data_IF_594064761505
#
_entry.id   IF_594064761505
#
_cell.length_a   1.000
_cell.length_b   1.000
_cell.length_c   1.000
_cell.angle_alpha   90.00
_cell.angle_beta   90.00
_cell.angle_gamma   90.00
#
_symmetry.space_group_name_H-M   'P 1'
#
loop_
_entity.id
_entity.type
_entity.pdbx_description
1 polymer ?
#
# COMPACT_ATOMS: atom_id res chain seq x y z
N UNK A 1 27.69 -6.09 19.00
CA UNK A 1 27.08 -6.08 17.59
C UNK A 1 25.15 -6.51 17.58
N UNK A 2 24.64 -5.76 17.72
CA UNK A 2 23.16 -5.82 17.59
C UNK A 2 22.71 -6.51 16.28
N UNK A 3 21.82 -7.75 16.80
CA UNK A 3 21.49 -8.56 15.14
C UNK A 3 20.23 -8.00 14.74
N UNK A 4 20.00 -8.48 13.41
CA UNK A 4 19.10 -7.95 12.33
C UNK A 4 17.53 -7.87 13.26
N UNK A 5 17.24 -8.55 14.27
CA UNK A 5 16.01 -8.83 14.86
C UNK A 5 15.79 -7.40 15.86
N UNK A 6 17.33 -7.61 16.76
CA UNK A 6 16.94 -6.73 17.88
C UNK A 6 16.42 -5.13 17.37
N UNK A 7 17.32 -4.62 15.98
CA UNK A 7 16.80 -3.85 15.73
C UNK A 7 15.37 -3.27 14.97
N UNK A 8 14.95 -4.37 14.34
CA UNK A 8 13.75 -4.23 14.08
C UNK A 8 12.26 -4.48 14.63
N UNK A 9 13.18 -4.98 16.11
CA UNK A 9 11.65 -5.42 17.36
C UNK A 9 11.75 -3.83 17.84
N UNK A 10 12.40 -2.64 17.50
CA UNK A 10 12.20 -0.93 18.27
C UNK A 10 11.94 -0.46 17.29
N UNK A 11 11.44 0.80 17.20
CA UNK A 11 11.60 2.03 16.71
C UNK A 11 12.62 2.32 16.02
N UNK A 12 12.65 2.76 14.46
CA UNK A 12 13.70 2.67 13.80
C UNK A 12 14.14 4.45 14.44
N UNK A 13 15.48 5.02 15.22
CA UNK A 13 15.53 6.23 15.01
C UNK A 13 16.34 6.70 13.76
N UNK A 14 16.17 6.60 12.51
CA UNK A 14 16.65 6.68 11.36
C UNK A 14 17.42 7.97 11.03
N UNK A 15 17.21 9.02 11.82
CA UNK A 15 18.69 9.98 11.91
C UNK A 15 20.15 9.60 12.55
N UNK A 16 20.34 8.70 13.29
CA UNK A 16 20.96 8.10 13.87
C UNK A 16 22.14 7.43 13.00
N UNK A 17 21.89 7.25 11.47
CA UNK A 17 22.46 6.44 10.63
C UNK A 17 24.30 7.09 10.23
N UNK A 18 24.39 8.09 10.42
CA UNK A 18 25.70 8.60 10.35
C UNK A 18 26.74 8.39 11.59
N UNK A 19 26.26 7.72 12.53
CA UNK A 19 26.98 7.08 13.76
C UNK A 19 27.05 5.96 14.45
N UNK A 20 25.95 4.94 13.85
CA UNK A 20 25.52 4.07 14.18
C UNK A 20 25.11 2.87 12.68
N UNK A 21 26.50 2.28 12.64
CA UNK A 21 27.05 1.78 11.47
C UNK A 21 26.16 -0.05 11.34
N UNK A 22 25.23 -0.09 12.18
CA UNK A 22 24.15 -1.60 11.78
C UNK A 22 23.11 -0.75 11.39
N UNK A 23 22.82 0.24 12.00
CA UNK A 23 21.47 1.30 11.37
C UNK A 23 21.93 1.59 9.74
N UNK A 24 23.18 2.42 9.49
CA UNK A 24 23.79 2.47 8.14
C UNK A 24 23.45 1.21 7.57
N UNK A 25 23.96 0.68 7.49
CA UNK A 25 23.68 -0.85 6.63
C UNK A 25 22.34 -1.62 6.54
N UNK A 26 21.66 -1.42 7.54
CA UNK A 26 20.04 -1.78 7.68
C UNK A 26 19.70 -0.64 6.59
N UNK A 27 19.55 0.83 6.56
CA UNK A 27 18.40 1.20 5.47
C UNK A 27 19.69 1.61 4.38
N UNK A 28 20.63 1.57 4.41
CA UNK A 28 20.99 1.63 3.10
C UNK A 28 20.40 0.24 1.72
N UNK A 29 20.64 -1.05 2.24
CA UNK A 29 19.82 -2.28 1.60
C UNK A 29 18.62 -2.44 1.72
N UNK A 30 18.18 -1.99 2.93
CA UNK A 30 16.48 -1.87 2.38
C UNK A 30 15.75 -1.12 1.78
N UNK A 31 14.91 -1.18 0.70
CA UNK A 31 13.92 -0.85 -0.32
C UNK A 31 13.67 0.26 0.24
N UNK A 32 13.54 1.27 -0.44
CA UNK A 32 12.87 2.97 -0.29
C UNK A 32 11.25 1.83 0.21
N UNK A 33 10.02 3.32 0.07
CA UNK A 33 8.35 2.21 0.11
C UNK A 33 7.58 1.43 1.02
N UNK A 34 9.06 0.86 1.85
CA UNK A 34 8.96 -0.42 2.95
C UNK A 34 8.66 0.16 4.48
N UNK A 35 9.18 0.99 4.61
CA UNK A 35 9.17 1.89 5.90
C UNK A 35 8.57 2.91 6.12
N UNK A 36 8.31 3.92 5.06
CA UNK A 36 7.97 5.28 4.25
C UNK A 36 7.20 4.80 3.13
N UNK A 37 5.80 5.09 3.26
CA UNK A 37 5.79 5.45 1.56
C UNK A 37 6.28 6.80 0.35
N UNK A 38 6.54 6.49 -0.63
CA UNK A 38 6.93 7.17 -1.01
C UNK A 38 6.82 8.83 -1.45
N UNK A 39 5.45 8.72 -1.66
CA UNK A 39 4.61 9.97 -1.18
C UNK A 39 4.35 10.68 -2.59
N UNK A 40 4.74 9.91 -3.90
CA UNK A 40 4.66 10.98 -5.03
C UNK A 40 3.48 10.45 -5.24
N UNK A 41 3.13 11.27 -6.46
CA UNK A 41 1.40 11.49 -7.06
C UNK A 41 1.48 10.36 -8.48
N UNK A 42 2.38 10.15 -9.05
CA UNK A 42 2.30 9.46 -10.44
C UNK A 42 3.31 8.36 -10.46
N UNK A 43 2.43 7.06 -10.47
CA UNK A 43 3.46 5.64 -10.72
C UNK A 43 3.69 4.84 -12.13
N UNK A 44 4.72 4.23 -12.36
CA UNK A 44 4.35 2.99 -13.30
C UNK A 44 4.77 1.66 -12.65
N UNK A 45 3.70 0.86 -12.80
CA UNK A 45 4.14 -0.38 -12.33
C UNK A 45 4.24 -1.51 -13.84
N UNK A 46 6.15 -1.32 -13.71
CA UNK A 46 6.25 -2.69 -14.99
C UNK A 46 6.33 -4.10 -14.44
N UNK A 47 5.94 -4.99 -15.56
CA UNK A 47 5.79 -6.41 -15.38
C UNK A 47 6.36 -7.04 -15.83
N UNK A 48 7.26 -8.17 -15.53
CA UNK A 48 8.32 -8.68 -16.56
C UNK A 48 8.20 -9.89 -16.32
N UNK A 49 8.30 -10.42 -17.32
CA UNK A 49 8.64 -12.12 -17.95
C UNK A 49 10.00 -12.75 -18.23
N UNK A 50 10.46 -13.30 -17.07
CA UNK A 50 11.94 -14.05 -17.19
C UNK A 50 11.61 -15.43 -18.09
N UNK A 51 10.77 -15.74 -19.07
CA UNK A 51 10.56 -16.68 -20.13
C UNK A 51 11.74 -16.50 -21.25
N UNK A 52 12.33 -17.69 -21.00
CA UNK A 52 13.31 -18.10 -21.95
C UNK A 52 14.96 -16.92 -21.52
N UNK A 53 14.73 -16.61 -20.80
CA UNK A 53 15.93 -16.18 -20.02
C UNK A 53 17.10 -17.44 -19.55
N UNK A 54 18.55 -17.35 -19.70
CA UNK A 54 19.22 -18.09 -18.37
C UNK A 54 19.15 -17.34 -17.26
N UNK A 55 19.60 -18.29 -16.42
CA UNK A 55 20.00 -17.49 -14.82
C UNK A 55 20.95 -16.45 -15.01
N UNK A 56 21.95 -16.34 -15.66
CA UNK A 56 22.68 -15.37 -15.67
C UNK A 56 21.94 -14.32 -16.56
N UNK A 57 21.51 -14.41 -17.53
CA UNK A 57 20.82 -13.22 -17.68
C UNK A 57 19.97 -12.11 -16.61
N UNK A 58 19.16 -13.08 -16.21
CA UNK A 58 17.90 -12.69 -14.87
C UNK A 58 19.06 -12.11 -14.21
N UNK A 59 20.21 -12.78 -13.68
CA UNK A 59 20.81 -12.39 -12.49
C UNK A 59 21.64 -10.75 -12.92
N UNK A 60 22.04 -10.56 -14.13
CA UNK A 60 22.77 -9.95 -14.73
C UNK A 60 21.53 -8.61 -14.84
N UNK A 61 20.42 -8.68 -15.21
CA UNK A 61 19.22 -7.43 -15.31
C UNK A 61 18.87 -7.36 -13.58
N UNK A 62 18.90 -8.05 -12.58
CA UNK A 62 19.06 -7.18 -11.40
C UNK A 62 19.94 -6.79 -10.76
N UNK A 63 21.12 -7.12 -11.46
CA UNK A 63 22.11 -6.43 -11.17
C UNK A 63 22.06 -4.86 -11.49
N UNK A 64 21.72 -4.63 -12.52
CA UNK A 64 21.44 -3.56 -13.63
C UNK A 64 20.98 -3.05 -12.52
N UNK A 65 19.50 -3.14 -12.44
CA UNK A 65 17.88 -2.71 -11.87
C UNK A 65 18.50 -2.69 -10.23
N UNK A 66 19.81 -3.21 -9.76
CA UNK A 66 20.17 -2.82 -8.15
C UNK A 66 20.66 -1.24 -8.34
N UNK A 67 21.36 -0.72 -9.16
CA UNK A 67 22.22 0.45 -9.51
C UNK A 67 20.86 1.68 -9.47
N UNK A 68 19.61 1.35 -9.51
CA UNK A 68 18.57 2.39 -9.72
C UNK A 68 17.85 2.45 -8.54
N UNK A 69 17.56 1.34 -8.15
CA UNK A 69 16.33 1.00 -6.83
C UNK A 69 16.77 1.76 -5.49
N UNK A 70 16.05 2.70 -5.27
CA UNK A 70 16.13 3.58 -4.44
C UNK A 70 15.95 2.68 -2.50
N UNK A 71 16.87 3.14 -1.96
CA UNK A 71 16.99 2.82 -0.52
C UNK A 71 16.47 3.49 0.46
N UNK A 72 16.15 3.13 1.43
CA UNK A 72 14.68 3.29 2.61
C UNK A 72 15.93 4.37 2.68
N UNK A 73 17.31 4.58 3.17
CA UNK A 73 17.90 5.95 3.49
C UNK A 73 18.36 6.90 2.26
N UNK A 74 17.98 6.90 1.18
CA UNK A 74 17.87 7.93 0.19
C UNK A 74 16.39 8.10 0.32
N UNK A 75 15.19 7.57 0.30
CA UNK A 75 14.19 7.92 0.49
C UNK A 75 13.95 9.33 1.63
N UNK A 76 14.70 8.54 2.86
CA UNK A 76 14.49 9.14 3.85
C UNK A 76 15.33 10.45 3.73
N UNK A 77 16.39 10.99 3.49
CA UNK A 77 17.32 11.72 3.17
C UNK A 77 16.44 12.92 2.01
N UNK A 78 15.78 12.25 0.98
CA UNK A 78 15.15 13.17 0.48
C UNK A 78 13.71 13.91 0.66
N UNK A 79 13.40 12.79 1.10
CA UNK A 79 12.27 13.41 2.19
C UNK A 79 12.41 15.00 3.21
N UNK A 80 13.77 14.83 3.77
CA UNK A 80 14.11 15.80 4.80
C UNK A 80 14.86 16.91 3.92
N UNK A 81 15.43 16.57 2.79
CA UNK A 81 15.87 17.50 1.79
C UNK A 81 14.68 18.77 1.58
N UNK A 82 13.70 17.86 1.24
CA UNK A 82 12.10 18.17 0.51
C UNK A 82 11.55 19.06 1.77
N UNK A 83 11.61 18.46 2.60
CA UNK A 83 10.92 19.34 4.22
C UNK A 83 11.55 20.68 4.37
N UNK A 84 12.95 20.88 4.38
CA UNK A 84 14.01 21.76 4.44
C UNK A 84 13.51 22.71 3.65
N UNK A 85 14.41 22.21 2.18
CA UNK A 85 14.31 23.28 1.01
C UNK A 85 13.61 23.54 -0.03
N UNK A 86 13.22 22.35 -0.34
CA UNK A 86 11.90 21.91 -1.02
C UNK A 86 13.00 21.37 -2.18
N UNK A 87 14.17 20.72 -2.02
CA UNK A 87 15.05 19.98 -2.88
C UNK A 87 13.77 18.51 -3.61
N UNK A 88 13.79 18.43 -4.49
CA UNK A 88 13.82 17.01 -5.51
C UNK A 88 14.00 15.84 -4.84
N UNK A 89 14.05 15.05 -4.56
CA UNK A 89 14.70 13.90 -4.46
C UNK A 89 14.67 12.92 -5.55
N UNK A 90 13.99 13.46 -6.89
CA UNK A 90 13.91 12.76 -8.29
C UNK A 90 12.90 11.55 -8.13
N UNK A 91 13.18 10.49 -9.02
CA UNK A 91 12.50 8.90 -9.08
C UNK A 91 12.21 8.04 -8.13
N UNK A 92 11.48 7.54 -7.14
CA UNK A 92 11.89 6.41 -6.27
C UNK A 92 11.58 5.15 -7.15
N UNK A 93 12.77 4.24 -7.02
CA UNK A 93 12.20 2.70 -8.19
C UNK A 93 12.35 1.52 -7.30
N UNK A 94 11.69 0.50 -6.78
CA UNK A 94 11.62 -0.37 -6.12
C UNK A 94 11.42 -1.25 -7.12
N UNK A 95 11.73 -2.46 -6.76
CA UNK A 95 12.04 -3.57 -7.55
C UNK A 95 11.37 -5.10 -6.47
N UNK A 96 10.71 -5.92 -7.10
CA UNK A 96 9.70 -6.87 -6.38
C UNK A 96 9.93 -7.94 -7.18
N UNK A 97 10.24 -9.28 -6.80
CA UNK A 97 10.28 -11.00 -7.49
C UNK A 97 9.17 -11.43 -6.76
N UNK A 98 8.38 -12.27 -7.81
CA UNK A 98 7.80 -13.65 -7.35
C UNK A 98 7.98 -14.54 -7.27
N UNK A 99 8.04 -15.63 -6.65
CA UNK A 99 8.42 -17.03 -6.24
C UNK A 99 9.10 -17.64 -7.73
N UNK A 100 8.01 -17.35 -8.85
CA UNK A 100 8.59 -17.58 -10.38
C UNK A 100 9.60 -17.22 -10.42
N UNK A 101 10.27 -15.68 -10.30
CA UNK A 101 11.55 -15.03 -10.99
C UNK A 101 12.52 -15.36 -9.95
N UNK A 102 12.11 -16.16 -8.50
CA UNK A 102 13.14 -16.99 -7.16
C UNK A 102 13.54 -17.88 -8.12
N UNK A 103 12.60 -18.83 -8.85
CA UNK A 103 13.16 -19.64 -9.56
C UNK A 103 14.05 -19.52 -10.67
N UNK A 104 14.15 -18.82 -11.68
CA UNK A 104 14.27 -18.22 -12.85
C UNK A 104 15.82 -18.02 -12.36
N UNK A 105 16.13 -17.57 -10.93
CA UNK A 105 17.71 -17.04 -10.92
C UNK A 105 18.57 -18.80 -10.29
N UNK A 106 17.58 -19.60 -10.73
CA UNK A 106 18.65 -20.97 -10.67
C UNK A 106 19.61 -20.95 -8.99
N UNK A 107 18.99 -20.37 -8.35
CA UNK A 107 19.35 -20.68 -6.95
C UNK A 107 18.95 -21.55 -5.88
N UNK A 108 19.48 -21.82 -4.86
CA UNK A 108 18.90 -23.05 -3.93
C UNK A 108 17.28 -22.61 -3.40
N UNK A 109 16.86 -23.82 -3.25
CA UNK A 109 15.26 -23.49 -2.57
C UNK A 109 15.48 -22.86 -1.31
N UNK A 110 16.87 -22.98 -0.64
CA UNK A 110 16.83 -22.07 0.93
C UNK A 110 16.73 -20.94 0.82
N UNK A 111 17.30 -20.15 -0.62
CA UNK A 111 17.59 -18.85 -0.83
C UNK A 111 16.14 -18.50 -1.28
N UNK A 112 15.17 -19.08 -1.50
CA UNK A 112 13.74 -18.38 -1.36
C UNK A 112 12.95 -17.94 -0.69
N UNK A 113 12.45 -17.06 -0.34
CA UNK A 113 11.08 -16.54 0.59
C UNK A 113 10.51 -17.48 1.06
N UNK A 114 10.41 -17.90 2.07
CA UNK A 114 9.28 -19.37 3.15
C UNK A 114 8.35 -19.02 2.86
N UNK A 115 7.46 -17.48 2.61
CA UNK A 115 6.00 -17.61 2.92
C UNK A 115 5.19 -18.80 1.99
N UNK A 116 3.87 -19.56 2.51
CA UNK A 116 3.16 -20.22 1.77
C UNK A 116 2.72 -19.12 0.60
N UNK A 117 2.16 -17.95 1.14
CA UNK A 117 1.27 -18.12 -0.34
C UNK A 117 1.99 -16.97 -1.00
N UNK A 118 2.81 -16.46 -0.93
CA UNK A 118 4.27 -15.74 -2.08
C UNK A 118 4.47 -17.27 -2.71
N UNK A 119 5.16 -18.60 -2.13
CA UNK A 119 5.30 -19.74 -3.09
C UNK A 119 4.19 -19.92 -3.69
N UNK A 120 2.68 -19.74 -3.16
CA UNK A 120 2.08 -20.32 -4.23
C UNK A 120 1.64 -19.75 -5.46
N UNK A 121 1.46 -18.27 -5.30
CA UNK A 121 1.56 -16.96 -5.87
C UNK A 121 -0.18 -16.86 -5.46
N UNK A 122 -0.60 -15.60 -6.49
CA UNK A 122 -2.01 -15.19 -6.02
C UNK A 122 -3.35 -15.86 -7.28
N UNK A 123 -2.51 -16.28 -8.02
CA UNK A 123 -3.51 -17.20 -8.98
C UNK A 123 -4.42 -18.49 -8.57
N UNK A 124 -2.98 -19.07 -7.71
CA UNK A 124 -3.07 -20.18 -6.48
C UNK A 124 -4.25 -19.36 -5.33
N UNK A 125 -3.90 -18.45 -4.73
CA UNK A 125 -4.21 -17.92 -3.54
C UNK A 125 -6.01 -17.06 -3.53
N UNK A 126 -6.12 -17.20 -5.39
CA UNK A 126 -7.28 -16.33 -5.01
C UNK A 126 -8.95 -17.09 -5.04
N UNK A 127 -8.62 -18.37 -4.85
CA UNK A 127 -9.82 -19.65 -4.82
C UNK A 127 -9.21 -20.42 -3.71
N UNK A 128 -9.08 -19.84 -2.17
CA UNK A 128 -9.08 -20.84 -1.03
C UNK A 128 -10.27 -21.71 -0.92
N UNK A 129 -10.38 -22.66 -0.62
CA UNK A 129 -11.37 -23.63 0.31
C UNK A 129 -11.83 -23.27 1.69
N UNK A 130 -13.41 -23.27 1.17
CA UNK A 130 -13.85 -22.20 2.82
C UNK A 130 -13.05 -22.60 3.78
N UNK A 131 -13.23 -21.97 4.85
CA UNK A 131 -13.14 -22.05 6.17
C UNK A 131 -13.59 -22.38 7.43
N UNK A 132 -13.31 -24.10 8.06
CA UNK A 132 -14.22 -23.90 9.14
C UNK A 132 -13.38 -23.40 10.46
N UNK A 133 -14.50 -23.00 11.43
CA UNK A 133 -13.85 -22.85 12.71
C UNK A 133 -14.37 -23.57 13.48
N UNK A 134 -13.83 -23.67 14.84
CA UNK A 134 -14.33 -24.42 16.06
C UNK A 134 -15.19 -24.35 16.80
N UNK A 135 -15.11 -22.61 16.71
CA UNK A 135 -16.54 -21.87 17.91
C UNK A 135 -17.09 -21.40 16.91
N UNK A 136 -17.85 -22.05 15.59
CA UNK A 136 -18.67 -20.88 14.60
C UNK A 136 -19.13 -22.14 13.58
N UNK A 137 -20.36 -22.63 13.72
CA UNK A 137 -21.12 -23.68 12.22
C UNK A 137 -21.08 -22.97 10.90
N UNK A 138 -20.58 -23.81 10.06
CA UNK A 138 -20.71 -23.22 8.88
C UNK A 138 -19.20 -23.10 8.17
N UNK A 139 -19.58 -23.80 6.67
CA UNK A 139 -17.98 -22.68 5.93
C UNK A 139 -18.15 -21.43 6.01
N UNK A 140 -16.96 -20.86 5.62
CA UNK A 140 -17.25 -19.27 5.65
C UNK A 140 -16.52 -19.43 4.50
N UNK A 141 -16.70 -18.43 3.43
CA UNK A 141 -15.77 -18.17 2.31
C UNK A 141 -14.38 -17.43 2.60
N UNK A 142 -13.20 -18.05 1.96
CA UNK A 142 -12.36 -17.66 2.28
C UNK A 142 -12.25 -16.96 1.35
N UNK A 143 -10.60 -16.27 0.65
CA UNK A 143 -10.32 -15.35 -0.76
C UNK A 143 -11.34 -15.65 -1.44
N UNK A 144 -11.83 -15.22 -1.75
CA UNK A 144 -12.92 -15.81 -3.05
C UNK A 144 -12.84 -14.35 -4.26
N UNK A 145 -11.64 -14.35 -4.84
CA UNK A 145 -11.12 -13.38 -6.53
C UNK A 145 -12.62 -13.74 -7.40
N UNK A 146 -12.20 -13.36 -8.92
CA UNK A 146 -13.01 -13.94 -9.71
C UNK A 146 -12.41 -15.01 -10.00
N UNK A 147 -12.45 -16.37 -11.20
CA UNK A 147 -11.33 -17.12 -11.34
C UNK A 147 -10.51 -16.33 -12.42
N UNK A 148 -9.03 -16.60 -12.02
CA UNK A 148 -8.08 -16.43 -12.75
C UNK A 148 -8.31 -15.80 -14.33
N UNK A 149 -9.12 -16.82 -15.16
CA UNK A 149 -9.42 -16.59 -16.41
C UNK A 149 -10.45 -15.53 -16.21
N UNK A 150 -10.75 -14.82 -15.75
CA UNK A 150 -11.80 -13.50 -15.96
C UNK A 150 -10.96 -12.60 -15.48
N UNK A 151 -9.86 -12.55 -15.32
CA UNK A 151 -8.81 -11.05 -14.66
C UNK A 151 -8.41 -10.45 -16.18
N UNK A 152 -8.12 -9.53 -16.56
CA UNK A 152 -7.51 -8.43 -17.26
C UNK A 152 -7.08 -8.91 -18.37
N UNK A 153 -7.49 -8.96 -19.65
CA UNK A 153 -6.90 -9.94 -20.77
C UNK A 153 -5.47 -8.34 -21.49
N UNK A 154 -4.70 -8.78 -21.85
CA UNK A 154 -4.02 -8.36 -23.11
C UNK A 154 -3.14 -7.28 -22.25
N UNK A 155 -2.90 -7.65 -20.72
CA UNK A 155 -1.94 -6.67 -19.97
C UNK A 155 -1.27 -7.71 -19.15
N UNK A 156 -0.92 -7.51 -18.18
CA UNK A 156 0.29 -7.98 -17.06
C UNK A 156 -0.09 -9.15 -16.47
N UNK A 157 -1.02 -9.59 -16.09
CA UNK A 157 -2.22 -10.34 -15.69
C UNK A 157 -3.29 -11.43 -16.56
N UNK A 158 -2.85 -11.15 -17.84
CA UNK A 158 -3.61 -11.85 -18.59
C UNK A 158 -3.58 -13.17 -18.87
N UNK A 159 -4.64 -13.85 -18.23
CA UNK A 159 -4.57 -15.75 -18.26
C UNK A 159 -4.02 -16.33 -19.17
N UNK A 160 -4.04 -16.47 -20.30
CA UNK A 160 -2.76 -16.87 -21.42
C UNK A 160 -1.24 -16.38 -20.95
N UNK A 161 -0.90 -15.81 -20.29
CA UNK A 161 0.30 -15.31 -19.83
C UNK A 161 0.79 -16.45 -18.66
N UNK A 162 1.63 -16.60 -18.37
CA UNK A 162 2.46 -16.69 -17.25
C UNK A 162 1.89 -15.81 -16.05
N UNK A 163 2.10 -16.27 -15.33
CA UNK A 163 2.35 -14.55 -13.98
C UNK A 163 3.50 -14.00 -14.28
N UNK A 164 3.67 -13.04 -13.61
CA UNK A 164 4.77 -12.06 -13.69
C UNK A 164 6.16 -12.49 -12.83
N UNK A 165 6.96 -12.80 -13.14
CA UNK A 165 8.25 -12.67 -12.33
C UNK A 165 8.89 -11.89 -11.91
N UNK A 166 8.78 -10.59 -12.04
CA UNK A 166 8.74 -9.46 -11.17
C UNK A 166 8.51 -8.37 -11.78
N UNK A 167 8.08 -7.48 -10.78
CA UNK A 167 7.45 -5.28 -11.20
C UNK A 167 8.47 -4.59 -10.95
N UNK A 168 9.01 -3.70 -11.48
CA UNK A 168 9.96 -2.72 -11.40
C UNK A 168 8.28 -1.30 -11.03
N UNK A 169 8.59 -0.60 -9.84
CA UNK A 169 7.37 0.32 -9.66
C UNK A 169 8.36 1.74 -9.62
N UNK A 170 7.95 2.65 -10.56
CA UNK A 170 8.86 4.17 -10.85
C UNK A 170 7.86 4.64 -10.34
N UNK A 171 7.95 5.92 -9.78
CA UNK A 171 7.38 7.04 -8.85
C UNK A 171 8.14 8.43 -9.03
N UNK A 172 7.14 9.12 -9.10
CA UNK A 172 7.94 10.54 -8.97
C UNK A 172 6.39 11.85 -8.92
N UNK A 173 6.36 12.75 -8.69
CA UNK A 173 5.66 13.70 -8.50
C UNK A 173 5.40 14.18 -9.92
N UNK A 174 6.27 14.27 -11.61
CA UNK A 174 6.44 14.38 -12.74
C UNK A 174 5.58 13.54 -13.29
N UNK A 175 4.58 13.15 -13.97
CA UNK A 175 4.46 12.32 -14.91
C UNK A 175 5.44 12.25 -15.96
N UNK A 176 5.63 12.74 -16.44
CA UNK A 176 6.79 12.89 -18.33
C UNK A 176 8.45 12.37 -17.87
N UNK A 177 8.54 12.41 -16.54
CA UNK A 177 9.59 11.77 -15.44
C UNK A 177 9.36 10.65 -15.34
N UNK A 178 8.31 9.63 -15.36
CA UNK A 178 7.92 9.08 -14.58
C UNK A 178 8.23 8.08 -16.03
N UNK A 179 7.17 8.75 -17.39
CA UNK A 179 7.84 8.01 -18.54
C UNK A 179 9.12 7.98 -18.77
N UNK A 180 9.50 9.08 -19.08
CA UNK A 180 11.07 8.39 -19.49
C UNK A 180 11.69 7.65 -18.42
N UNK A 181 11.97 7.93 -17.44
CA UNK A 181 12.35 6.60 -16.37
C UNK A 181 11.68 4.82 -16.98
N UNK A 182 10.66 5.09 -17.40
CA UNK A 182 10.04 3.67 -17.94
C UNK A 182 10.63 3.57 -19.01
N UNK A 183 10.52 4.21 -20.12
CA UNK A 183 11.07 4.09 -21.48
C UNK A 183 12.64 3.88 -21.31
N UNK A 184 13.62 4.30 -20.54
CA UNK A 184 14.93 4.08 -20.07
C UNK A 184 15.07 2.85 -19.75
N UNK A 185 14.46 2.01 -18.83
CA UNK A 185 14.32 0.70 -18.32
C UNK A 185 13.89 -0.18 -19.18
N UNK A 186 12.71 0.35 -19.72
CA UNK A 186 12.09 -0.98 -21.26
C UNK A 186 13.72 -1.10 -21.79
N UNK A 187 14.55 -0.29 -22.77
CA UNK A 187 15.61 -0.53 -23.18
C UNK A 187 16.55 -1.93 -22.34
N UNK A 188 16.96 -1.50 -20.86
CA UNK A 188 17.56 -2.65 -20.18
C UNK A 188 16.98 -3.96 -20.52
N UNK A 189 15.90 -4.03 -20.26
CA UNK A 189 14.89 -5.11 -19.62
C UNK A 189 14.78 -5.81 -21.08
N UNK A 190 14.53 -4.97 -22.48
CA UNK A 190 15.10 -6.10 -23.67
C UNK A 190 16.41 -5.90 -23.85
N UNK A 191 17.28 -5.19 -23.74
CA UNK A 191 18.86 -5.19 -24.12
C UNK A 191 19.15 -6.98 -23.42
N UNK A 192 18.27 -7.27 -22.25
CA UNK A 192 18.81 -8.61 -21.09
C UNK A 192 18.02 -9.55 -21.52
N UNK A 193 17.01 -9.08 -22.79
CA UNK A 193 16.07 -10.24 -22.78
C UNK A 193 14.57 -10.99 -21.90
N UNK A 194 14.46 -9.52 -20.73
CA UNK A 194 12.97 -9.75 -20.13
C UNK A 194 12.08 -9.19 -21.21
N UNK A 195 11.11 -9.74 -21.05
CA UNK A 195 9.39 -9.43 -21.96
C UNK A 195 8.95 -8.50 -20.48
N UNK A 196 8.25 -7.48 -21.23
CA UNK A 196 7.76 -6.59 -20.51
C UNK A 196 5.87 -7.35 -21.11
N UNK A 197 5.49 -7.68 -19.43
CA UNK A 197 4.01 -8.13 -20.13
C UNK A 197 2.98 -7.52 -20.46
N UNK A 198 3.47 -5.92 -19.63
CA UNK A 198 2.30 -5.22 -19.40
C UNK A 198 2.61 -3.88 -17.84
N UNK A 199 2.09 -2.76 -18.11
CA UNK A 199 2.08 -1.59 -17.26
C UNK A 199 0.96 -1.31 -16.85
N UNK A 200 0.80 -1.15 -15.63
CA UNK A 200 -0.36 -0.17 -14.56
C UNK A 200 0.32 0.65 -14.24
N UNK A 201 -0.71 2.12 -14.78
CA UNK A 201 -0.19 3.56 -14.53
C UNK A 201 -0.82 4.04 -13.22
N UNK A 202 -0.16 4.45 -11.86
CA UNK A 202 -0.84 5.22 -11.09
C UNK A 202 -0.80 6.69 -10.92
N UNK A 203 -2.06 7.39 -10.50
CA UNK A 203 -2.14 8.79 -10.81
C UNK A 203 -3.15 9.13 -9.13
N UNK A 204 -2.30 9.75 -8.28
CA UNK A 204 -2.71 10.17 -7.19
C UNK A 204 -4.46 11.37 -7.48
N UNK A 205 -5.40 10.83 -6.91
CA UNK A 205 -6.45 11.78 -6.91
C UNK A 205 -6.50 12.66 -5.30
N UNK A 206 -6.72 13.74 -4.99
CA UNK A 206 -6.33 14.73 -4.18
C UNK A 206 -7.48 16.09 -3.75
N UNK A 207 -8.22 15.78 -2.53
CA UNK A 207 -8.72 17.02 -2.53
C UNK A 207 -8.75 17.77 -1.03
N UNK A 208 -9.08 19.03 -1.87
CA UNK A 208 -8.51 20.27 -0.99
C UNK A 208 -9.65 20.47 -0.31
N UNK A 209 -9.36 20.47 1.27
CA UNK A 209 -10.79 20.66 2.07
C UNK A 209 -10.20 21.48 3.68
N UNK A 210 -10.97 22.45 4.12
CA UNK A 210 -10.63 23.31 5.35
C UNK A 210 -10.02 22.66 6.12
N UNK A 211 -8.55 22.93 6.97
CA UNK A 211 -7.65 22.09 7.74
C UNK A 211 -7.02 21.09 7.43
N UNK A 212 -7.05 20.28 6.30
CA UNK A 212 -6.45 19.69 5.37
C UNK A 212 -5.06 20.03 5.02
N UNK A 213 -4.02 18.98 4.51
CA UNK A 213 -3.15 19.12 3.94
C UNK A 213 -2.85 20.43 2.89
N UNK A 214 -1.66 20.89 2.69
CA UNK A 214 -1.76 22.10 1.60
C UNK A 214 -1.59 21.03 0.03
N UNK A 215 -1.04 19.93 0.07
CA UNK A 215 -1.05 19.00 -0.96
C UNK A 215 -2.58 18.53 -1.59
N UNK A 216 -2.93 18.63 -0.52
CA UNK A 216 -4.37 17.62 -0.40
C UNK A 216 -4.50 16.59 0.41
N UNK A 217 -5.57 16.13 1.04
CA UNK A 217 -6.00 14.72 1.53
C UNK A 217 -5.81 13.60 0.05
N UNK A 218 -5.42 12.79 0.40
CA UNK A 218 -5.26 11.82 -0.72
C UNK A 218 -6.80 11.35 -1.09
N UNK A 219 -7.41 11.03 -2.00
CA UNK A 219 -8.64 10.14 -1.96
C UNK A 219 -8.70 9.23 -2.61
N UNK A 220 -9.62 8.08 -3.00
CA UNK A 220 -10.26 6.88 -3.87
C UNK A 220 -11.35 7.23 -4.79
N UNK A 221 -11.90 6.15 -5.70
CA UNK A 221 -12.43 6.96 -6.85
C UNK A 221 -14.00 6.85 -6.17
N UNK A 222 -14.42 6.03 -5.03
CA UNK A 222 -15.54 6.43 -4.39
C UNK A 222 -15.70 7.98 -3.72
N UNK A 223 -14.76 9.12 -3.65
CA UNK A 223 -14.76 10.18 -3.01
C UNK A 223 -13.90 10.15 -1.71
N UNK A 224 -13.88 8.90 -0.84
CA UNK A 224 -13.26 8.60 0.46
C UNK A 224 -11.75 9.38 0.95
N UNK A 225 -11.37 9.77 1.62
CA UNK A 225 -9.52 10.16 2.16
C UNK A 225 -9.58 8.27 2.53
N UNK A 226 -8.33 8.18 1.90
CA UNK A 226 -7.71 6.61 1.93
C UNK A 226 -6.45 7.32 2.64
N UNK A 227 -5.35 6.14 3.03
CA UNK A 227 -4.09 6.27 2.98
C UNK A 227 -3.79 6.91 4.71
N UNK A 228 -5.15 7.31 5.20
CA UNK A 228 -4.54 7.96 6.43
C UNK A 228 -4.27 6.84 7.84
N UNK A 229 -4.62 5.68 7.83
CA UNK A 229 -4.56 4.90 9.15
C UNK A 229 -2.96 3.97 8.60
N UNK A 230 -2.07 4.09 9.05
CA UNK A 230 -0.92 3.43 8.71
C UNK A 230 -0.01 3.17 9.92
N UNK A 231 0.71 1.84 9.79
CA UNK A 231 1.78 1.74 10.93
C UNK A 231 2.90 2.25 10.61
N UNK A 232 3.71 3.06 12.10
CA UNK A 232 4.32 4.14 11.87
C UNK A 232 5.71 3.43 11.94
N UNK A 233 6.56 3.11 11.47
CA UNK A 233 7.94 2.42 12.07
C UNK A 233 9.03 3.37 12.41
N UNK A 234 8.99 4.45 12.08
CA UNK A 234 10.17 5.78 12.70
C UNK A 234 10.04 6.34 14.06
N UNK A 235 11.05 6.69 14.87
CA UNK A 235 10.48 7.29 15.56
C UNK A 235 10.39 8.37 15.41
N UNK A 236 10.88 9.29 14.45
CA UNK A 236 10.69 10.61 14.25
C UNK A 236 9.36 10.98 13.55
N UNK A 237 8.64 9.63 13.19
CA UNK A 237 7.35 9.72 13.39
C UNK A 237 5.97 10.08 14.38
N UNK A 238 6.85 9.49 15.21
CA UNK A 238 5.74 9.79 16.74
C UNK A 238 6.16 9.86 17.64
N UNK A 239 7.48 10.07 18.22
CA UNK A 239 8.41 10.62 19.04
C UNK A 239 8.45 12.29 18.96
N UNK A 240 8.51 12.84 19.64
CA UNK A 240 9.20 14.16 20.05
C UNK A 240 10.91 14.12 20.21
N UNK A 241 11.81 15.32 20.16
CA UNK A 241 13.27 15.19 20.58
C UNK A 241 13.26 14.58 21.81
N UNK A 242 12.46 14.61 23.13
CA UNK A 242 13.00 14.13 24.30
C UNK A 242 12.43 12.71 24.31
N UNK A 243 12.69 12.04 23.01
CA UNK A 243 11.83 10.38 22.86
C UNK A 243 10.49 10.33 23.74
N UNK A 244 9.54 11.53 23.93
CA UNK A 244 8.24 11.09 24.34
C UNK A 244 7.44 11.25 23.51
N UNK A 245 6.32 10.57 23.31
CA UNK A 245 5.03 10.23 22.34
C UNK A 245 5.05 11.96 21.73
N UNK A 246 4.35 12.13 20.65
CA UNK A 246 4.12 13.38 20.05
C UNK A 246 2.69 13.57 20.07
N UNK A 247 1.92 12.34 20.41
CA UNK A 247 0.29 12.58 20.53
C UNK A 247 -0.05 11.12 21.46
N UNK A 248 -0.60 11.61 22.42
CA UNK A 248 -1.11 10.83 23.35
C UNK A 248 -2.99 10.44 23.12
N UNK A 249 -2.94 9.31 22.76
CA UNK A 249 -4.27 8.89 22.41
C UNK A 249 -5.18 7.50 22.58
N UNK A 250 -6.43 7.17 21.98
CA UNK A 250 -6.70 5.69 22.10
C UNK A 250 -6.49 4.86 21.31
N UNK A 251 -5.50 5.52 20.06
CA UNK A 251 -5.04 4.18 19.15
C UNK A 251 -3.49 4.40 19.11
N UNK A 252 -2.50 3.60 19.29
CA UNK A 252 -1.31 4.09 19.11
C UNK A 252 -0.78 3.13 17.93
N UNK A 253 -0.22 4.45 16.53
CA UNK A 253 0.29 4.11 15.36
C UNK A 253 1.47 3.50 15.18
N UNK A 254 2.09 3.33 16.65
CA UNK A 254 3.53 2.26 16.54
C UNK A 254 3.46 0.86 16.44
N UNK A 255 4.06 0.64 14.97
CA UNK A 255 4.48 -1.06 14.99
C UNK A 255 5.87 -1.38 15.28
N UNK A 256 6.29 -2.72 15.11
CA UNK A 256 7.25 -3.41 15.34
C UNK A 256 8.05 -3.59 13.90
N UNK A 257 9.17 -2.70 13.15
CA UNK A 257 9.57 -3.05 11.93
C UNK A 257 9.63 -4.80 11.72
N UNK A 258 9.60 -5.45 12.52
CA UNK A 258 9.74 -7.06 12.62
C UNK A 258 8.63 -7.41 12.17
N UNK A 259 7.28 -6.71 12.68
CA UNK A 259 5.70 -7.32 11.87
C UNK A 259 5.66 -7.23 10.39
N UNK A 260 6.69 -6.52 9.57
CA UNK A 260 6.30 -6.19 8.26
C UNK A 260 7.70 -6.44 7.42
N UNK A 261 9.05 -6.56 8.12
CA UNK A 261 10.14 -7.04 7.72
C UNK A 261 10.27 -8.12 7.99
N UNK A 262 11.31 -8.86 7.06
CA UNK A 262 11.70 -10.48 6.84
C UNK A 262 13.13 -10.47 7.05
N UNK A 263 13.91 -11.07 7.27
CA UNK A 263 16.07 -11.44 7.02
C UNK A 263 15.15 -12.11 4.96
N UNK A 264 16.12 -11.33 4.69
CA UNK A 264 16.71 -12.35 2.97
C UNK A 264 17.11 -13.18 3.03
N UNK A 265 16.54 -14.39 2.70
CA UNK A 265 17.40 -15.67 2.68
C UNK A 265 18.25 -15.71 1.73
N UNK A 266 18.72 -14.51 0.92
CA UNK A 266 20.25 -14.90 0.00
C UNK A 266 21.40 -14.22 1.13
N UNK A 267 20.49 -13.58 2.17
CA UNK A 267 21.84 -13.04 3.32
C UNK A 267 23.08 -12.57 2.65
N UNK A 268 23.06 -11.51 1.89
CA UNK A 268 24.39 -10.41 1.68
C UNK A 268 24.95 -10.22 2.72
N UNK A 269 24.65 -9.55 3.77
CA UNK A 269 24.72 -9.00 4.73
C UNK A 269 24.33 -9.29 5.93
N UNK A 270 24.41 -9.16 7.44
CA UNK A 270 23.57 -9.49 8.66
C UNK A 270 22.55 -8.77 8.62
N UNK A 271 22.35 -7.62 7.91
CA UNK A 271 21.24 -7.14 8.15
C UNK A 271 20.31 -7.27 6.65
N UNK A 272 20.44 -7.63 5.30
CA UNK A 272 20.05 -7.46 4.91
C UNK A 272 18.78 -8.09 4.90
N UNK A 273 17.34 -7.71 4.25
CA UNK A 273 16.32 -7.64 4.68
C UNK A 273 15.07 -7.15 3.81
N UNK A 274 13.71 -7.62 3.82
CA UNK A 274 12.70 -7.05 2.79
C UNK A 274 11.25 -7.24 3.77
N UNK A 275 10.37 -7.16 2.56
CA UNK A 275 8.97 -7.16 3.17
C UNK A 275 7.99 -8.39 2.13
N UNK A 276 7.61 -8.91 2.29
CA UNK A 276 6.62 -9.70 1.24
C UNK A 276 5.43 -8.62 0.76
N UNK A 277 5.13 -8.63 -0.81
CA UNK A 277 4.40 -7.18 -1.01
C UNK A 277 3.36 -7.98 -1.79
N UNK A 278 1.87 -7.24 -1.62
CA UNK A 278 0.69 -7.53 -2.35
C UNK A 278 0.63 -6.86 -3.17
N UNK A 279 -0.17 -6.77 -4.46
CA UNK A 279 -0.32 -6.46 -5.39
C UNK A 279 -1.50 -6.84 -6.20
N UNK A 280 -2.76 -5.66 -6.10
CA UNK A 280 -3.94 -5.98 -6.56
C UNK A 280 -4.50 -5.30 -7.36
N UNK A 281 -4.69 -5.33 -8.69
CA UNK A 281 -5.76 -4.21 -9.53
C UNK A 281 -7.08 -4.34 -8.92
N UNK A 282 -7.68 -3.13 -8.43
CA UNK A 282 -8.99 -3.61 -8.06
C UNK A 282 -9.84 -2.03 -8.79
N UNK A 283 -10.59 -2.54 -9.47
CA UNK A 283 -11.69 -1.89 -10.53
C UNK A 283 -12.65 -1.36 -9.28
N UNK A 284 -13.40 -0.13 -9.63
CA UNK A 284 -13.95 0.42 -8.96
C UNK A 284 -15.24 1.43 -9.60
N UNK A 285 -16.30 0.47 -9.68
CA UNK A 285 -18.30 0.73 -10.60
C UNK A 285 -18.41 2.00 -9.32
N UNK A 286 -18.23 3.52 -9.67
CA UNK A 286 -18.16 4.50 -8.50
C UNK A 286 -20.10 4.47 -8.98
N UNK A 287 -20.54 4.72 -9.97
CA UNK A 287 -21.82 4.41 -10.47
C UNK A 287 -22.72 3.79 -9.43
N UNK A 288 -22.24 2.33 -9.57
CA UNK A 288 -22.97 1.99 -8.82
C UNK A 288 -23.04 1.93 -7.01
N UNK A 289 -21.90 2.13 -6.64
CA UNK A 289 -21.06 2.41 -5.46
C UNK A 289 -22.17 3.86 -4.55
N UNK A 290 -22.37 4.56 -5.93
CA UNK A 290 -22.87 5.88 -4.97
C UNK A 290 -24.13 5.67 -5.14
N UNK A 291 -25.24 4.78 -6.18
CA UNK A 291 -26.28 4.38 -5.96
C UNK A 291 -27.16 3.42 -5.08
N UNK A 292 -26.28 2.22 -4.36
CA UNK A 292 -25.98 1.98 -3.32
C UNK A 292 -26.11 3.04 -1.98
N UNK A 293 -25.23 3.50 -2.04
CA UNK A 293 -25.32 4.86 -0.66
C UNK A 293 -26.82 5.20 -0.32
N UNK A 294 -27.01 6.21 -1.87
CA UNK A 294 -28.56 6.50 -1.79
C UNK A 294 -29.56 5.65 -1.82
N UNK A 295 -29.72 4.33 -1.87
CA UNK A 295 -30.62 3.36 -1.48
C UNK A 295 -30.52 2.56 -0.09
N UNK A 296 -29.15 3.03 0.42
CA UNK A 296 -29.15 2.76 1.86
C UNK A 296 -29.60 4.01 2.73
N UNK A 297 -29.32 5.09 2.30
CA UNK A 297 -29.63 6.16 2.90
C UNK A 297 -31.45 6.77 2.77
N UNK A 298 -31.89 6.12 1.92
CA UNK A 298 -33.93 5.97 2.15
C UNK A 298 -34.01 4.47 2.75
N UNK A 299 -33.58 3.56 2.87
CA UNK A 299 -33.89 2.38 3.75
C UNK A 299 -33.64 3.21 5.30
N UNK A 300 -32.53 4.13 5.42
CA UNK A 300 -32.73 4.15 6.84
C UNK A 300 -33.19 5.17 7.21
N UNK A 301 -34.07 5.94 6.18
CA UNK A 301 -35.21 6.88 6.28
C UNK A 301 -34.00 8.30 6.72
N UNK A 302 -32.57 8.27 6.26
CA UNK A 302 -31.89 9.57 6.36
C UNK A 302 -32.86 10.75 5.16
N UNK A 303 -32.52 12.21 5.22
CA UNK A 303 -33.06 13.07 4.71
C UNK A 303 -31.32 14.00 4.65
N UNK A 304 -31.91 15.01 3.50
CA UNK A 304 -31.25 15.92 3.54
C UNK A 304 -29.49 15.76 3.44
N UNK A 305 -28.84 16.26 4.19
CA UNK A 305 -27.10 16.50 4.71
C UNK A 305 -27.17 15.32 5.35
N UNK A 306 -28.16 14.56 6.06
CA UNK A 306 -27.63 13.16 7.12
C UNK A 306 -27.41 11.90 6.02
N UNK A 307 -27.83 11.98 4.78
CA UNK A 307 -27.68 11.40 3.22
C UNK A 307 -26.37 10.59 3.42
N UNK A 308 -25.33 11.38 3.42
CA UNK A 308 -24.00 10.64 3.31
C UNK A 308 -23.73 10.26 4.33
N UNK A 309 -24.02 9.90 5.67
CA UNK A 309 -23.80 9.09 6.63
C UNK A 309 -24.21 8.04 5.80
N UNK A 310 -25.25 7.50 5.17
CA UNK A 310 -25.11 6.01 4.77
C UNK A 310 -23.61 5.58 4.38
N UNK A 311 -23.04 6.16 3.46
CA UNK A 311 -21.75 5.87 2.74
C UNK A 311 -20.95 5.85 4.01
N UNK A 312 -20.64 6.27 4.75
CA UNK A 312 -19.53 6.55 6.10
C UNK A 312 -20.01 5.46 7.23
N UNK A 313 -21.59 4.84 6.95
CA UNK A 313 -21.66 3.37 7.38
C UNK A 313 -20.65 2.34 6.76
N UNK A 314 -20.96 2.18 5.59
CA UNK A 314 -20.47 1.43 5.12
C UNK A 314 -18.64 1.39 4.72
N UNK A 315 -18.07 2.90 4.97
CA UNK A 315 -16.29 2.93 4.89
C UNK A 315 -16.06 2.69 6.11
N UNK A 316 -17.18 3.86 7.25
CA UNK A 316 -16.50 4.10 8.84
C UNK A 316 -16.21 5.22 8.69
N UNK A 317 -16.12 6.05 8.05
CA UNK A 317 -15.60 7.31 7.43
C UNK A 317 -16.46 8.32 7.01
N UNK A 318 -16.73 9.64 7.10
CA UNK A 318 -17.18 10.34 5.56
C UNK A 318 -16.13 10.33 4.73
N UNK A 319 -16.94 11.04 3.93
CA UNK A 319 -15.95 11.13 2.57
C UNK A 319 -14.53 12.11 2.78
N UNK A 320 -14.48 13.12 3.50
CA UNK A 320 -14.00 13.95 4.23
C UNK A 320 -12.93 13.34 4.96
N UNK A 321 -13.13 12.39 5.62
CA UNK A 321 -12.31 11.30 6.74
C UNK A 321 -12.32 11.43 7.88
N UNK A 322 -13.83 12.21 8.06
CA UNK A 322 -13.94 12.58 9.65
C UNK A 322 -15.19 10.83 10.15
N UNK A 323 -14.38 10.09 11.52
CA UNK A 323 -15.18 9.11 11.27
C UNK A 323 -16.05 8.99 12.16
N UNK A 324 -16.99 7.59 11.66
CA UNK A 324 -18.51 7.36 12.12
C UNK A 324 -18.79 7.35 13.26
N UNK A 325 -17.45 6.55 14.23
CA UNK A 325 -17.44 6.41 15.48
C UNK A 325 -17.60 7.94 16.13
N UNK A 326 -17.51 8.69 15.96
CA UNK A 326 -16.57 10.08 16.57
C UNK A 326 -17.78 10.83 16.44
N UNK A 327 -17.97 11.01 15.11
CA UNK A 327 -19.44 11.75 14.61
C UNK A 327 -20.68 11.43 13.97
N UNK A 328 -22.09 12.29 13.98
CA UNK A 328 -22.58 11.66 13.07
C UNK A 328 -22.95 12.52 11.62
N UNK A 329 -22.29 13.21 11.68
CA UNK A 329 -22.03 14.39 10.39
C UNK A 329 -20.23 14.68 10.33
N UNK A 330 -19.72 15.04 8.58
CA UNK A 330 -18.67 15.65 8.42
C UNK A 330 -18.14 16.83 9.52
N UNK A 331 -16.78 16.65 9.96
CA UNK A 331 -16.47 17.60 10.30
C UNK A 331 -15.33 18.63 9.68
N UNK A 332 -16.08 20.00 9.71
CA UNK A 332 -15.59 20.87 8.55
C UNK A 332 -14.12 21.74 9.53
N UNK A 333 -13.30 22.02 8.49
CA UNK A 333 -12.08 22.81 9.14
C UNK A 333 -11.09 21.98 10.04
N UNK A 334 -11.18 20.83 10.01
CA UNK A 334 -9.47 19.94 11.32
C UNK A 334 -9.41 18.89 10.35
N UNK A 335 -8.36 18.54 10.35
CA UNK A 335 -7.67 17.69 9.52
C UNK A 335 -8.09 16.24 10.27
N UNK A 336 -8.69 15.05 9.44
CA UNK A 336 -9.34 13.94 9.53
C UNK A 336 -8.74 13.19 10.97
N UNK A 337 -9.11 12.90 11.87
CA UNK A 337 -7.87 12.11 12.89
C UNK A 337 -8.08 10.69 12.94
N UNK A 338 -6.83 10.25 13.33
CA UNK A 338 -7.06 8.84 13.31
C UNK A 338 -7.07 8.37 14.89
N UNK A 339 -6.85 9.26 15.84
CA UNK A 339 -6.88 9.03 17.28
C UNK A 339 -8.38 8.38 17.83
N UNK A 340 -8.72 7.40 17.68
CA UNK A 340 -9.72 6.61 18.32
C UNK A 340 -10.15 5.04 18.14
N UNK A 341 -10.55 4.61 19.20
CA UNK A 341 -11.03 2.95 18.85
C UNK A 341 -12.27 2.93 19.62
N UNK A 342 -12.51 1.28 19.16
CA UNK A 342 -14.24 1.45 19.37
C UNK A 342 -14.83 1.37 20.81
N UNK A 343 -14.15 1.83 21.40
CA UNK A 343 -14.47 0.94 23.14
C UNK A 343 -15.86 1.98 23.68
N UNK A 344 -16.62 1.18 24.02
CA UNK A 344 -17.65 1.54 24.62
C UNK A 344 -18.77 1.78 23.40
N UNK A 345 -18.55 1.22 22.82
CA UNK A 345 -19.69 1.30 21.23
C UNK A 345 -20.07 -0.16 20.87
N UNK A 346 -21.29 -0.73 21.01
CA UNK A 346 -21.60 -1.50 21.01
C UNK A 346 -21.72 -1.84 19.27
N UNK A 347 -21.29 -1.06 18.24
CA UNK A 347 -21.96 -0.70 17.27
C UNK A 347 -22.87 -0.02 16.60
N UNK A 348 -23.39 0.62 17.35
CA UNK A 348 -24.77 1.96 17.29
C UNK A 348 -23.96 3.06 16.17
N UNK A 349 -22.80 3.64 16.13
CA UNK A 349 -22.21 4.27 16.21
C UNK A 349 -21.64 4.20 14.47
N UNK A 350 -20.14 3.04 14.57
CA UNK A 350 -19.95 2.59 13.38
C UNK A 350 -19.98 1.20 13.54
N UNK A 351 -20.48 0.56 12.18
CA UNK A 351 -21.04 -0.63 11.98
C UNK A 351 -20.00 -1.44 12.03
N UNK A 352 -19.85 -2.84 12.78
CA UNK A 352 -19.58 -4.06 12.91
C UNK A 352 -18.54 -4.26 11.10
N UNK A 353 -19.85 -3.69 10.78
CA UNK A 353 -19.56 -4.42 8.92
C UNK A 353 -18.46 -3.23 8.04
N UNK A 354 -18.37 -2.00 8.95
CA UNK A 354 -18.02 -0.92 8.42
C UNK A 354 -16.29 -1.55 8.39
N UNK A 355 -15.54 -1.07 6.83
CA UNK A 355 -14.49 -1.23 5.76
C UNK A 355 -13.65 -0.99 7.17
N UNK A 356 -13.16 0.41 7.35
CA UNK A 356 -12.43 0.38 8.33
C UNK A 356 -12.19 -0.35 9.63
N UNK A 357 -13.92 -0.81 10.03
CA UNK A 357 -13.49 -1.77 11.81
C UNK A 357 -13.61 -2.97 11.02
N UNK A 358 -13.78 -3.32 10.01
CA UNK A 358 -13.33 -4.89 9.77
C UNK A 358 -12.08 -4.91 9.22
N UNK A 359 -11.20 -3.87 8.90
CA UNK A 359 -9.98 -4.38 8.24
C UNK A 359 -9.03 -3.81 9.55
N UNK A 360 -8.88 -2.73 10.93
CA UNK A 360 -8.82 -3.06 11.57
C UNK A 360 -9.59 -2.86 12.86
N UNK A 361 -9.71 -3.80 13.35
CA UNK A 361 -11.00 -3.62 14.61
C UNK A 361 -10.55 -2.89 16.10
N UNK A 362 -9.09 -2.56 15.93
CA UNK A 362 -8.31 -1.91 16.77
C UNK A 362 -9.10 -2.15 18.65
N UNK A 363 -9.44 -3.45 18.53
CA UNK A 363 -9.52 -4.19 19.95
C UNK A 363 -8.52 -3.36 20.96
N UNK A 364 -8.92 -2.88 22.17
CA UNK A 364 -7.51 -2.24 22.92
C UNK A 364 -6.84 -3.20 23.85
N UNK A 365 -4.92 -3.28 23.86
CA UNK A 365 -4.87 -4.14 23.78
C UNK A 365 -4.75 -5.85 23.52
N UNK A 366 -4.98 -5.66 22.45
CA UNK A 366 -5.33 -6.89 21.63
C UNK A 366 -4.10 -7.32 20.45
N UNK A 367 -2.93 -7.33 21.02
CA UNK A 367 -1.84 -8.10 20.27
C UNK A 367 -2.24 -9.11 18.58
N UNK A 368 -3.05 -9.89 18.70
CA UNK A 368 -3.57 -10.44 17.83
C UNK A 368 -4.01 -9.81 16.81
N UNK A 369 -5.05 -8.90 17.23
CA UNK A 369 -5.05 -8.00 15.91
C UNK A 369 -4.29 -6.88 15.32
N UNK A 370 -3.86 -6.31 16.51
CA UNK A 370 -2.16 -5.88 16.01
C UNK A 370 -1.29 -6.22 14.70
N UNK A 371 -1.70 -7.86 14.96
CA UNK A 371 -0.31 -8.16 14.08
C UNK A 371 -1.41 -8.68 13.01
N UNK A 372 -2.01 -8.21 12.44
CA UNK A 372 -3.03 -8.65 11.33
C UNK A 372 -2.84 -6.92 10.30
N UNK A 373 -2.68 -6.34 10.66
CA UNK A 373 -1.86 -4.87 10.11
C UNK A 373 -1.39 -5.10 8.98
N UNK A 374 -1.16 -4.53 7.98
CA UNK A 374 -0.28 -4.10 6.68
C UNK A 374 -0.21 -2.73 6.41
N UNK A 375 1.08 -2.39 5.74
CA UNK A 375 1.39 -1.08 5.62
C UNK A 375 1.13 -1.13 3.95
N UNK A 376 0.07 -0.58 3.87
CA UNK A 376 -0.78 0.19 3.10
C UNK A 376 -0.08 1.50 2.34
N UNK A 377 0.41 0.99 0.37
CA UNK A 377 1.13 1.66 -0.35
C UNK A 377 0.68 1.83 -1.42
N UNK A 378 -0.96 1.75 -1.75
CA UNK A 378 -1.81 1.62 -2.56
C UNK A 378 -1.86 3.14 -3.68
N UNK A 379 -2.53 3.36 -4.74
CA UNK A 379 -2.70 4.42 -5.48
C UNK A 379 -3.68 3.73 -6.24
N UNK A 380 -4.65 5.14 -6.77
CA UNK A 380 -5.51 5.07 -7.86
C UNK A 380 -5.41 4.75 -9.49
N UNK A 381 -5.91 3.96 -10.26
CA UNK A 381 -5.62 4.10 -11.30
C UNK A 381 -6.63 4.78 -12.49
N UNK A 382 -6.83 5.60 -13.51
CA UNK A 382 -7.87 5.87 -14.71
C UNK A 382 -8.02 7.41 -13.75
N UNK A 383 -8.20 7.94 -15.10
CA UNK A 383 -8.83 9.49 -14.73
C UNK A 383 -10.27 9.95 -14.85
N UNK A 384 -10.41 11.28 -13.78
CA UNK A 384 -12.01 11.27 -13.85
C UNK A 384 -12.04 12.79 -14.02
N UNK A 385 -13.21 13.51 -14.48
CA UNK A 385 -13.32 14.86 -14.50
C UNK A 385 -13.23 15.24 -13.21
N UNK A 386 -12.44 16.78 -12.77
CA UNK A 386 -12.27 17.07 -11.43
C UNK A 386 -13.19 18.41 -11.51
N UNK A 387 -13.91 18.75 -10.30
CA UNK A 387 -14.86 19.64 -10.12
C UNK A 387 -13.78 20.90 -10.26
N UNK A 388 -14.59 22.24 -11.15
CA UNK A 388 -14.01 23.47 -10.98
C UNK A 388 -13.15 24.14 -10.39
N UNK A 389 -13.49 23.59 -8.78
CA UNK A 389 -12.67 24.34 -7.73
C UNK A 389 -11.23 23.45 -7.45
N UNK A 390 -11.17 22.47 -8.59
CA UNK A 390 -10.03 21.51 -8.31
C UNK A 390 -9.82 20.95 -7.10
N UNK A 391 -10.53 20.29 -6.37
CA UNK A 391 -10.50 19.52 -5.14
C UNK A 391 -11.49 18.19 -5.15
N UNK A 392 -11.76 17.99 -5.73
CA UNK A 392 -12.52 16.17 -6.08
C UNK A 392 -13.26 16.04 -7.58
N UNK A 393 -13.69 15.00 -7.35
CA UNK A 393 -14.51 14.59 -8.89
C UNK A 393 -15.68 15.47 -8.87
N UNK A 394 -16.24 15.35 -10.18
CA UNK A 394 -17.54 16.15 -10.39
C UNK A 394 -18.57 15.27 -10.30
N UNK A 395 -19.77 15.54 -9.36
CA UNK A 395 -20.77 15.22 -9.13
C UNK A 395 -21.41 13.77 -10.05
N UNK A 396 -21.31 14.38 -11.37
CA UNK A 396 -21.62 13.66 -12.37
C UNK A 396 -20.68 12.45 -13.12
N UNK A 397 -19.55 13.01 -12.92
CA UNK A 397 -18.73 11.98 -13.46
C UNK A 397 -18.72 10.72 -12.37
N UNK A 398 -19.75 9.51 -12.59
CA UNK A 398 -19.60 8.74 -12.62
C UNK A 398 -19.24 7.64 -12.49
N UNK A 399 -18.30 6.74 -13.17
CA UNK A 399 -17.39 5.71 -13.79
C UNK A 399 -18.26 4.20 -13.73
N UNK A 400 -18.30 3.65 -14.32
CA UNK A 400 -18.76 2.15 -14.09
C UNK A 400 -17.55 1.32 -14.40
N UNK A 401 -16.62 1.89 -15.01
CA UNK A 401 -15.45 0.51 -14.87
C UNK A 401 -13.71 1.80 -15.62
N UNK A 402 -12.92 0.98 -15.64
CA UNK A 402 -12.00 2.14 -15.94
C UNK A 402 -10.72 2.29 -14.76
N UNK A 403 -11.86 2.72 -13.77
CA UNK A 403 -10.58 3.37 -13.02
C UNK A 403 -11.20 2.62 -11.73
N UNK A 404 -9.73 2.89 -10.39
CA UNK A 404 -10.03 1.77 -9.58
C UNK A 404 -8.62 2.20 -9.03
N UNK A 405 -8.42 1.25 -7.55
CA UNK A 405 -7.27 1.62 -7.23
C UNK A 405 -6.34 0.18 -7.20
N UNK A 406 -5.03 1.02 -7.54
CA UNK A 406 -3.50 -0.12 -8.01
C UNK A 406 -3.68 -0.71 -6.07
N UNK A 407 -3.77 -1.35 -5.10
CA UNK A 407 -3.74 -2.06 -4.43
C UNK A 407 -2.41 -2.96 -3.60
N UNK A 408 -1.40 -1.88 -3.31
CA UNK A 408 -0.59 -2.07 -2.84
C UNK A 408 -0.28 -2.19 -1.13
N UNK A 409 0.66 -3.43 -0.56
CA UNK A 409 0.73 -3.67 0.60
C UNK A 409 2.32 -4.21 1.19
N UNK A 410 3.06 -4.05 2.22
CA UNK A 410 3.78 -4.34 2.63
C UNK A 410 3.63 -5.35 3.88
N UNK A 411 3.68 -6.27 4.07
CA UNK A 411 3.44 -7.28 5.30
C UNK A 411 4.90 -8.31 5.67
N UNK A 412 4.88 -9.15 6.58
CA UNK A 412 6.08 -10.18 6.85
C UNK A 412 5.77 -11.30 6.32
N UNK A 413 4.52 -11.99 5.40
CA UNK A 413 4.19 -13.49 5.10
C UNK A 413 3.04 -13.91 6.28
#
# INVERSE_FOLDING_TARGET
MTNLQALLDNPIKWKGWTTDGDLLSLLSDLQANILKGHGRDHTQNIFLSFDGMAPMQVSGLLRDLSFVTTSALEQLREAEAFGVAKVSGGAVVCVMLSAAGYAKLGISGSNIPGDHAFRAGMRVRGRLDAMTFSTISGPFPSINDPDSQDWETGQAWDPANSAPDAMVLIADDDAALVDLYAENLNEVFMTRGATVLGRDIGLAQRRIQPGGDEKGEGIEHFGYVDGRSQPLFLAEDFLDDDGKPKRVGAWIEEFKPSQFIVPDPGNPTTFSCGSYFVYRKLEQNVKKFKEQEEELADRLGLADDARERAGALVVGRFEDGTPVVLSDRPVVGVAPTNDFDYEGTNGPKCPFRAHIRKTNPRTPGSNFVRSRIMARRGITYGERAPRPEGADFAEDDRPTGGVGLLFMAYLYG
#
